data_IF_928538805969
#
_entry.id   IF_928538805969
#
_cell.length_a   1.000
_cell.length_b   1.000
_cell.length_c   1.000
_cell.angle_alpha   90.00
_cell.angle_beta   90.00
_cell.angle_gamma   90.00
#
_symmetry.space_group_name_H-M   'P 1'
#
loop_
_entity.id
_entity.type
_entity.pdbx_description
1 polymer ?
#
# COMPACT_ATOMS: atom_id res chain seq x y z
N UNK A 1 78.88 -2.79 10.50
CA UNK A 1 79.43 -2.56 9.09
C UNK A 1 78.07 -1.23 8.46
N UNK A 2 78.73 -0.01 8.48
CA UNK A 2 77.64 0.74 7.62
C UNK A 2 77.64 0.91 5.89
N UNK A 3 76.83 1.83 5.91
CA UNK A 3 76.58 2.14 4.50
C UNK A 3 75.30 2.78 4.70
N UNK A 4 74.44 3.79 4.76
CA UNK A 4 75.10 5.01 3.97
C UNK A 4 74.36 4.89 2.77
N UNK A 5 73.22 6.10 2.19
CA UNK A 5 72.96 6.98 1.49
C UNK A 5 71.98 7.05 0.38
N UNK A 6 71.40 8.27 0.45
CA UNK A 6 70.63 8.81 -0.93
C UNK A 6 69.15 9.41 -0.89
N UNK A 7 69.75 10.77 -0.47
CA UNK A 7 68.85 11.47 -0.55
C UNK A 7 68.81 12.45 -2.22
N UNK A 8 67.45 11.84 -3.02
CA UNK A 8 66.74 12.59 -4.32
C UNK A 8 65.98 13.59 -3.97
N UNK A 9 66.05 14.77 -3.58
CA UNK A 9 65.03 16.26 -4.12
C UNK A 9 65.03 15.82 -5.37
N UNK A 10 63.68 16.63 -5.15
CA UNK A 10 63.04 16.89 -6.43
C UNK A 10 62.24 18.37 -6.78
N UNK A 11 62.65 18.68 -7.20
CA UNK A 11 61.77 20.27 -7.72
C UNK A 11 60.73 20.64 -7.76
N UNK A 12 60.27 21.58 -6.80
CA UNK A 12 58.87 22.07 -7.15
C UNK A 12 58.47 22.78 -8.54
N UNK A 13 57.44 22.51 -9.31
CA UNK A 13 57.39 23.59 -9.89
C UNK A 13 55.87 24.30 -9.94
N UNK A 14 56.04 25.63 -9.89
CA UNK A 14 54.56 25.97 -10.00
C UNK A 14 54.25 26.76 -11.07
N UNK A 15 52.75 26.09 -10.76
CA UNK A 15 52.14 26.73 -11.71
C UNK A 15 51.32 28.13 -11.75
N UNK A 16 51.98 28.94 -12.18
CA UNK A 16 51.00 30.40 -12.21
C UNK A 16 49.55 30.01 -13.00
N UNK A 17 48.33 29.96 -12.58
CA UNK A 17 47.10 30.07 -13.24
C UNK A 17 46.58 31.57 -13.46
N UNK A 18 46.62 32.16 -14.61
CA UNK A 18 46.37 33.34 -15.08
C UNK A 18 44.53 33.39 -14.99
N UNK A 19 44.09 34.28 -13.95
CA UNK A 19 42.60 34.32 -13.74
C UNK A 19 42.24 35.65 -15.15
N UNK A 20 41.65 35.04 -16.61
CA UNK A 20 41.37 35.96 -17.59
C UNK A 20 40.02 36.24 -17.15
N UNK A 21 39.61 37.62 -17.07
CA UNK A 21 38.35 38.66 -16.77
C UNK A 21 37.24 38.33 -17.78
N UNK A 22 35.96 38.29 -17.42
CA UNK A 22 34.70 38.43 -18.80
C UNK A 22 34.66 39.70 -19.46
N UNK A 23 35.05 39.46 -20.51
CA UNK A 23 34.10 40.63 -21.33
C UNK A 23 32.45 41.34 -20.93
N UNK A 24 32.19 42.35 -20.59
CA UNK A 24 30.86 42.70 -21.09
C UNK A 24 30.50 42.32 -22.45
N UNK A 25 29.36 41.89 -22.11
CA UNK A 25 28.72 42.11 -23.54
C UNK A 25 27.12 42.88 -23.42
N UNK A 26 26.52 43.33 -24.04
CA UNK A 26 25.39 44.17 -23.90
C UNK A 26 24.32 43.65 -23.75
N UNK A 27 23.73 44.18 -23.37
CA UNK A 27 21.89 43.97 -23.12
C UNK A 27 21.12 44.36 -24.30
N UNK A 28 20.70 44.22 -25.10
CA UNK A 28 19.67 44.70 -26.29
C UNK A 28 18.35 44.32 -25.61
N UNK A 29 17.62 44.61 -25.26
CA UNK A 29 16.25 44.39 -24.81
C UNK A 29 15.44 44.95 -26.24
N UNK A 30 14.97 43.95 -26.80
CA UNK A 30 13.87 43.64 -27.85
C UNK A 30 12.18 43.68 -27.13
N UNK A 31 12.19 44.77 -26.99
CA UNK A 31 10.24 45.10 -26.56
C UNK A 31 9.45 44.71 -28.03
N UNK A 32 9.21 43.78 -28.06
CA UNK A 32 8.11 43.04 -29.20
C UNK A 32 6.54 43.27 -28.15
N UNK A 33 6.06 44.26 -29.08
CA UNK A 33 4.60 44.54 -28.36
C UNK A 33 3.79 43.63 -29.23
N UNK A 34 2.91 42.77 -28.81
CA UNK A 34 2.03 41.55 -29.64
C UNK A 34 0.63 42.34 -29.48
N UNK A 35 0.07 43.03 -30.56
CA UNK A 35 -0.86 43.38 -31.36
C UNK A 35 -1.81 42.16 -31.16
N UNK A 36 -2.18 41.10 -30.27
CA UNK A 36 -3.60 40.50 -30.00
C UNK A 36 -4.79 41.44 -30.42
N UNK A 37 -5.16 41.41 -31.94
CA UNK A 37 -6.42 41.54 -32.21
C UNK A 37 -7.42 41.56 -31.15
N UNK A 38 -8.39 42.84 -31.37
CA UNK A 38 -9.58 42.91 -30.64
C UNK A 38 -11.23 42.80 -30.95
N UNK A 39 -11.11 41.52 -32.60
CA UNK A 39 -11.75 40.53 -32.95
C UNK A 39 -12.15 39.53 -32.26
N UNK A 40 -11.59 38.75 -31.59
CA UNK A 40 -11.94 37.63 -30.59
C UNK A 40 -13.04 38.18 -29.70
N UNK A 41 -13.17 39.16 -28.71
CA UNK A 41 -14.05 39.22 -27.98
C UNK A 41 -15.34 39.79 -28.54
N UNK A 42 -15.42 39.73 -29.68
CA UNK A 42 -17.09 40.66 -30.27
C UNK A 42 -17.75 38.94 -30.70
N UNK A 43 -16.95 37.69 -31.12
CA UNK A 43 -17.62 36.36 -31.39
C UNK A 43 -18.05 35.95 -30.23
N UNK A 44 -17.35 35.83 -29.61
CA UNK A 44 -17.58 35.32 -28.01
C UNK A 44 -19.10 35.56 -27.39
N UNK A 45 -19.43 36.76 -27.39
CA UNK A 45 -20.73 37.47 -26.87
C UNK A 45 -21.90 37.32 -28.12
N UNK A 46 -21.78 37.13 -29.20
CA UNK A 46 -22.83 36.94 -30.05
C UNK A 46 -23.48 35.21 -30.34
N UNK A 47 -22.65 34.54 -29.91
CA UNK A 47 -22.84 32.80 -29.15
C UNK A 47 -23.86 32.70 -28.53
N UNK A 48 -23.31 33.65 -26.90
CA UNK A 48 -23.77 33.39 -26.03
C UNK A 48 -25.47 34.26 -25.94
N UNK A 49 -25.97 35.02 -27.09
CA UNK A 49 -27.24 35.66 -27.11
C UNK A 49 -28.18 34.93 -27.90
N UNK A 50 -27.65 33.73 -28.59
CA UNK A 50 -28.54 32.73 -29.56
C UNK A 50 -29.43 31.31 -28.60
N UNK A 51 -28.91 31.33 -27.93
CA UNK A 51 -29.19 30.34 -26.51
C UNK A 51 -30.64 30.32 -26.11
N UNK A 52 -31.31 31.28 -25.87
CA UNK A 52 -32.36 31.89 -24.98
C UNK A 52 -33.26 32.07 -25.42
N UNK A 53 -33.66 31.10 -26.94
CA UNK A 53 -34.73 31.05 -27.26
C UNK A 53 -35.73 29.71 -27.79
N UNK A 54 -35.54 29.23 -26.83
CA UNK A 54 -35.93 27.63 -27.18
C UNK A 54 -37.67 27.50 -26.87
N UNK A 55 -38.67 26.78 -27.86
CA UNK A 55 -39.58 26.57 -27.98
C UNK A 55 -40.48 26.34 -26.54
N UNK A 56 -41.39 27.24 -26.01
CA UNK A 56 -42.29 26.42 -25.30
C UNK A 56 -42.88 25.42 -25.49
N UNK A 57 -42.54 23.86 -25.23
CA UNK A 57 -44.10 22.76 -25.41
C UNK A 57 -44.43 22.43 -24.52
N UNK A 58 -45.93 23.06 -24.82
CA UNK A 58 -46.76 22.77 -23.30
C UNK A 58 -47.10 20.99 -23.44
N UNK A 59 -46.44 20.56 -22.10
CA UNK A 59 -47.04 19.05 -21.87
C UNK A 59 -48.09 19.21 -21.57
N UNK A 60 -49.07 18.75 -22.11
CA UNK A 60 -50.59 18.18 -22.10
C UNK A 60 -50.45 17.09 -20.55
N UNK A 61 -50.73 17.76 -19.75
CA UNK A 61 -51.47 16.31 -18.68
C UNK A 61 -51.62 15.40 -18.84
N UNK A 62 -52.03 14.14 -19.16
CA UNK A 62 -52.40 13.15 -18.96
C UNK A 62 -53.18 12.66 -17.66
N UNK A 63 -53.86 12.85 -16.82
CA UNK A 63 -54.41 12.46 -15.40
C UNK A 63 -54.69 10.82 -15.90
N UNK A 64 -53.97 10.36 -15.17
CA UNK A 64 -53.81 8.58 -14.99
C UNK A 64 -53.99 8.39 -13.35
N UNK A 65 -55.08 8.62 -12.92
CA UNK A 65 -55.50 8.59 -11.69
C UNK A 65 -55.57 6.99 -11.50
N UNK A 66 -54.64 6.62 -10.63
CA UNK A 66 -54.49 5.32 -10.25
C UNK A 66 -55.06 5.34 -8.98
N UNK A 67 -56.13 4.96 -8.73
CA UNK A 67 -56.63 4.57 -7.27
C UNK A 67 -56.50 3.62 -6.91
N UNK A 68 -55.07 3.76 -5.62
CA UNK A 68 -54.98 2.79 -4.81
C UNK A 68 -56.02 2.92 -3.26
N UNK A 69 -56.59 2.24 -3.44
CA UNK A 69 -57.68 1.76 -2.43
C UNK A 69 -56.73 1.39 -1.43
N UNK A 70 -56.52 2.06 -0.31
CA UNK A 70 -56.05 1.15 0.83
C UNK A 70 -56.60 0.20 1.29
N UNK A 71 -56.02 -0.82 1.52
CA UNK A 71 -56.57 -1.95 2.14
C UNK A 71 -56.59 -2.09 3.59
N UNK A 72 -58.11 -1.77 4.36
CA UNK A 72 -58.04 -2.07 5.49
C UNK A 72 -57.75 -3.65 5.68
N UNK A 73 -56.88 -3.01 7.23
CA UNK A 73 -56.60 -4.45 8.03
C UNK A 73 -57.88 -4.83 8.57
N UNK A 74 -58.02 -6.64 8.88
CA UNK A 74 -58.90 -7.07 9.67
C UNK A 74 -58.62 -7.04 11.04
N UNK A 75 -59.82 -6.04 11.53
CA UNK A 75 -60.07 -5.86 12.92
C UNK A 75 -59.85 -7.71 13.81
N UNK A 76 -58.86 -7.57 15.21
CA UNK A 76 -58.32 -9.35 15.49
C UNK A 76 -60.19 -9.60 16.35
N UNK A 77 -60.63 -10.28 16.04
CA UNK A 77 -61.91 -10.75 16.60
C UNK A 77 -60.76 -11.77 17.25
N UNK A 78 -61.48 -11.98 18.73
CA UNK A 78 -61.50 -12.48 19.99
C UNK A 78 -62.12 -14.05 19.97
N UNK A 79 -61.35 -14.90 19.56
CA UNK A 79 -61.87 -16.84 20.18
C UNK A 79 -61.28 -17.41 20.52
N UNK A 80 -61.27 -17.31 21.74
CA UNK A 80 -60.79 -18.35 22.57
C UNK A 80 -61.45 -19.62 22.52
N UNK A 81 -60.96 -21.15 22.35
CA UNK A 81 -60.96 -22.53 22.30
C UNK A 81 -61.12 -22.79 21.40
N UNK A 82 -60.00 -23.65 20.98
CA UNK A 82 -59.85 -24.64 20.55
C UNK A 82 -58.85 -25.33 20.29
N UNK A 83 -58.68 -26.62 20.64
CA UNK A 83 -57.78 -28.02 19.99
C UNK A 83 -56.44 -27.94 20.18
N UNK A 84 -55.72 -28.76 21.24
CA UNK A 84 -54.49 -29.39 21.09
C UNK A 84 -54.18 -30.04 20.04
N UNK A 85 -52.82 -29.38 18.96
CA UNK A 85 -52.82 -31.02 18.40
C UNK A 85 -51.21 -30.72 18.07
N UNK A 86 -50.28 -31.57 18.68
CA UNK A 86 -48.86 -31.67 18.38
C UNK A 86 -48.41 -31.47 16.95
N UNK A 87 -47.63 -30.26 18.00
CA UNK A 87 -46.65 -29.49 16.43
C UNK A 87 -45.67 -29.89 17.16
N UNK A 88 -44.37 -30.50 16.48
CA UNK A 88 -43.07 -30.37 16.63
C UNK A 88 -42.73 -29.50 16.36
N UNK A 89 -42.73 -28.11 17.32
CA UNK A 89 -41.65 -26.72 17.06
C UNK A 89 -40.44 -27.58 17.10
N UNK A 90 -39.33 -27.62 15.94
CA UNK A 90 -38.34 -28.52 15.66
C UNK A 90 -37.44 -26.72 16.00
N UNK A 91 -37.59 -26.48 17.62
CA UNK A 91 -36.62 -25.06 18.17
C UNK A 91 -34.72 -25.79 16.61
N UNK A 92 -34.89 -25.71 15.78
CA UNK A 92 -33.41 -25.83 15.00
C UNK A 92 -32.65 -23.94 15.51
N UNK A 93 -32.33 -24.81 16.29
CA UNK A 93 -31.40 -23.35 16.88
C UNK A 93 -30.06 -23.48 15.35
N UNK A 94 -29.93 -22.14 15.07
CA UNK A 94 -29.33 -21.93 13.97
C UNK A 94 -27.82 -22.33 14.54
N UNK A 95 -27.26 -23.36 14.41
CA UNK A 95 -26.11 -24.20 14.81
C UNK A 95 -24.67 -23.16 13.60
N UNK A 96 -24.11 -22.03 14.79
CA UNK A 96 -23.47 -21.56 14.50
C UNK A 96 -22.21 -22.58 14.08
N UNK A 97 -21.65 -22.84 13.00
CA UNK A 97 -20.65 -23.42 12.69
C UNK A 97 -19.66 -22.76 11.98
N UNK A 98 -18.89 -22.10 13.73
CA UNK A 98 -17.33 -21.05 13.43
C UNK A 98 -16.96 -21.61 12.83
N UNK A 99 -16.80 -21.53 10.95
CA UNK A 99 -15.68 -21.58 10.07
C UNK A 99 -14.48 -21.01 10.35
N UNK A 100 -13.25 -21.27 10.94
CA UNK A 100 -11.67 -21.35 11.40
C UNK A 100 -11.53 -21.00 9.86
N UNK A 101 -11.43 -19.88 9.20
CA UNK A 101 -10.44 -20.56 7.50
C UNK A 101 -9.46 -19.35 7.57
N UNK A 102 -7.75 -20.12 7.81
CA UNK A 102 -7.32 -19.62 7.26
C UNK A 102 -6.92 -18.74 6.04
N UNK A 103 -6.50 -17.20 5.75
CA UNK A 103 -6.73 -16.81 4.88
C UNK A 103 -5.09 -17.01 4.40
N UNK A 104 -4.75 -17.44 3.21
CA UNK A 104 -3.23 -16.59 2.35
C UNK A 104 -3.46 -16.22 1.52
N UNK A 105 -2.81 -14.60 1.32
CA UNK A 105 -2.18 -13.87 0.51
C UNK A 105 -1.57 -14.32 -0.79
N UNK A 106 -1.32 -14.27 -1.49
CA UNK A 106 -0.16 -15.14 -2.78
C UNK A 106 0.40 -14.43 -3.76
N UNK A 107 1.38 -13.82 -3.84
CA UNK A 107 2.15 -13.30 -5.23
C UNK A 107 2.64 -14.20 -5.62
N UNK A 108 2.58 -13.92 -7.03
CA UNK A 108 3.37 -14.93 -7.60
C UNK A 108 4.29 -14.25 -8.53
N UNK A 109 5.46 -14.41 -8.69
CA UNK A 109 6.33 -13.46 -9.85
C UNK A 109 7.07 -14.31 -10.94
N UNK A 110 7.51 -13.77 -12.28
CA UNK A 110 8.61 -14.42 -13.03
C UNK A 110 10.13 -13.97 -12.26
N UNK A 111 11.25 -14.75 -12.71
CA UNK A 111 12.51 -13.98 -12.64
C UNK A 111 12.75 -12.38 -12.92
N UNK A 112 11.96 -12.15 -13.29
CA UNK A 112 12.21 -10.60 -13.91
C UNK A 112 11.64 -10.19 -13.06
N UNK A 113 10.79 -9.99 -11.85
CA UNK A 113 10.13 -9.68 -11.05
C UNK A 113 8.85 -9.19 -11.71
N UNK A 114 8.11 -9.86 -12.48
CA UNK A 114 6.89 -9.45 -13.40
C UNK A 114 5.81 -10.13 -12.92
N UNK A 115 4.51 -9.94 -12.51
CA UNK A 115 3.59 -10.73 -11.79
C UNK A 115 2.99 -11.71 -13.00
N UNK A 116 2.91 -12.47 -12.19
CA UNK A 116 2.16 -13.56 -13.24
C UNK A 116 0.25 -13.98 -12.31
N UNK A 117 -0.34 -13.99 -13.29
CA UNK A 117 -1.82 -13.71 -13.05
C UNK A 117 -2.21 -15.03 -13.61
N UNK A 118 -3.67 -15.57 -13.81
CA UNK A 118 -4.11 -16.20 -14.61
C UNK A 118 -4.11 -17.33 -14.27
N UNK A 119 -3.30 -17.75 -13.04
CA UNK A 119 -3.26 -19.23 -12.43
C UNK A 119 -4.18 -19.96 -11.59
N UNK A 120 -4.62 -20.89 -11.57
CA UNK A 120 -5.92 -21.68 -11.00
C UNK A 120 -5.42 -22.15 -9.74
N UNK A 121 -6.51 -22.87 -8.86
CA UNK A 121 -6.78 -23.36 -7.64
C UNK A 121 -5.51 -24.53 -7.80
N UNK A 122 -5.56 -25.33 -8.71
CA UNK A 122 -5.05 -26.68 -8.60
C UNK A 122 -3.57 -26.24 -9.27
N UNK A 123 -2.72 -25.12 -8.84
CA UNK A 123 -1.45 -25.11 -9.63
C UNK A 123 -0.98 -23.67 -8.13
N UNK A 124 -2.01 -24.43 -7.01
CA UNK A 124 -1.35 -24.04 -5.83
C UNK A 124 -1.69 -25.32 -4.93
N UNK A 125 -0.64 -25.64 -4.36
CA UNK A 125 -0.72 -26.17 -2.97
C UNK A 125 -0.07 -25.92 -1.49
N UNK A 126 -1.05 -25.64 -0.90
CA UNK A 126 -0.75 -25.20 0.59
C UNK A 126 -0.56 -26.01 2.07
N UNK A 127 0.82 -26.17 2.53
CA UNK A 127 1.06 -27.01 3.54
C UNK A 127 1.06 -26.24 5.23
N UNK A 128 0.36 -26.90 6.38
CA UNK A 128 0.76 -26.48 7.49
C UNK A 128 1.74 -27.43 8.39
N UNK A 129 2.89 -26.92 8.44
CA UNK A 129 4.37 -27.70 8.92
C UNK A 129 4.34 -28.94 7.79
N UNK A 130 4.13 -30.05 7.74
CA UNK A 130 4.46 -31.12 6.89
C UNK A 130 3.00 -31.31 6.16
N UNK A 131 2.17 -31.06 6.66
CA UNK A 131 0.52 -31.50 5.88
C UNK A 131 0.10 -30.80 5.29
N UNK A 132 -0.46 -31.25 4.36
CA UNK A 132 -1.04 -30.81 3.15
C UNK A 132 -2.31 -30.17 3.23
N UNK A 133 -2.52 -29.23 3.37
CA UNK A 133 -4.10 -28.34 3.34
C UNK A 133 -5.12 -28.43 2.13
N UNK A 134 -6.44 -28.67 2.42
CA UNK A 134 -6.99 -28.64 1.56
C UNK A 134 -8.01 -27.05 1.10
N UNK A 135 -7.24 -26.45 0.15
CA UNK A 135 -7.36 -25.25 -0.36
C UNK A 135 -9.33 -25.17 -0.51
N UNK A 136 -10.13 -24.27 0.57
CA UNK A 136 -11.33 -24.40 0.58
C UNK A 136 -12.15 -23.11 -0.44
N UNK A 137 -11.19 -22.02 -0.31
CA UNK A 137 -11.70 -20.79 -0.99
C UNK A 137 -10.48 -20.73 -1.61
N UNK A 138 -10.93 -20.19 -2.72
CA UNK A 138 -9.99 -19.55 -3.98
C UNK A 138 -10.52 -18.02 -4.61
N UNK A 139 -9.55 -17.24 -4.87
CA UNK A 139 -9.95 -16.00 -5.06
C UNK A 139 -8.73 -15.31 -5.73
N UNK A 140 -9.24 -14.81 -6.76
CA UNK A 140 -8.23 -13.80 -7.51
C UNK A 140 -8.49 -12.61 -7.70
N UNK A 141 -9.75 -12.07 -7.01
CA UNK A 141 -10.80 -10.67 -7.20
C UNK A 141 -9.94 -9.75 -6.67
N UNK A 142 -10.10 -8.51 -7.14
CA UNK A 142 -9.81 -7.52 -6.40
C UNK A 142 -10.97 -6.63 -5.36
N UNK A 143 -10.56 -7.01 -4.06
CA UNK A 143 -11.08 -6.36 -3.12
C UNK A 143 -10.75 -4.75 -2.27
N UNK A 144 -11.82 -4.37 -1.99
CA UNK A 144 -11.48 -3.11 -0.94
C UNK A 144 -10.09 -3.38 0.06
N UNK A 145 -9.24 -2.34 0.08
CA UNK A 145 -8.09 -2.98 1.04
C UNK A 145 -8.05 -1.68 2.35
N UNK A 146 -7.53 -1.62 3.28
CA UNK A 146 -7.21 -0.95 3.94
C UNK A 146 -5.53 -0.63 3.87
N UNK A 147 -5.08 0.66 3.35
CA UNK A 147 -3.89 0.65 3.11
C UNK A 147 -3.57 2.09 4.35
N UNK A 148 -2.05 1.20 4.97
CA UNK A 148 -1.08 2.65 5.61
C UNK A 148 0.06 2.39 4.99
N UNK A 149 0.52 3.77 4.94
CA UNK A 149 1.68 4.73 4.62
C UNK A 149 2.79 4.70 5.92
N UNK A 150 3.77 4.18 5.86
CA UNK A 150 4.67 4.65 6.65
C UNK A 150 6.00 5.60 6.21
N UNK A 151 6.08 6.57 6.34
CA UNK A 151 6.56 7.33 5.55
C UNK A 151 7.74 7.84 6.06
N UNK A 152 9.43 7.83 6.03
CA UNK A 152 10.26 8.75 6.70
C UNK A 152 10.24 9.57 6.25
N UNK A 153 10.60 10.25 7.19
CA UNK A 153 11.09 12.11 7.44
C UNK A 153 12.27 12.47 8.01
N UNK A 154 13.35 11.41 8.04
CA UNK A 154 14.42 11.42 8.77
C UNK A 154 15.34 12.40 7.95
N UNK A 155 16.61 12.95 8.68
CA UNK A 155 17.49 13.87 8.04
C UNK A 155 18.14 13.46 6.52
N UNK A 156 18.33 12.11 6.95
CA UNK A 156 19.10 11.43 5.46
C UNK A 156 18.07 11.47 4.15
N UNK A 157 17.01 11.80 4.65
CA UNK A 157 15.66 11.67 3.17
C UNK A 157 15.73 12.77 2.52
N UNK A 158 16.31 14.27 2.93
CA UNK A 158 16.29 15.36 2.60
C UNK A 158 16.62 15.49 1.02
N UNK A 159 17.53 14.73 0.67
CA UNK A 159 17.64 14.98 -0.93
C UNK A 159 17.00 14.23 -1.73
N UNK A 160 16.23 12.56 -1.50
CA UNK A 160 15.13 11.80 -1.69
C UNK A 160 13.67 12.27 -1.50
N UNK A 161 13.57 13.18 -0.51
CA UNK A 161 12.04 13.36 -0.33
C UNK A 161 11.42 13.90 -1.21
N UNK A 162 11.23 14.37 -2.59
CA UNK A 162 10.67 15.08 -3.53
C UNK A 162 10.18 13.85 -3.88
N UNK A 163 11.26 12.83 -4.42
CA UNK A 163 10.82 11.70 -5.23
C UNK A 163 9.95 10.58 -4.44
N UNK A 164 10.19 10.43 -3.16
CA UNK A 164 9.26 9.98 -2.21
C UNK A 164 8.14 10.33 -2.14
N UNK A 165 7.84 11.95 -2.23
CA UNK A 165 6.21 11.88 -2.22
C UNK A 165 5.76 11.71 -3.36
N UNK A 166 6.44 12.07 -4.59
CA UNK A 166 5.80 11.36 -5.86
C UNK A 166 5.97 9.66 -6.31
N UNK A 167 6.63 8.72 -5.22
CA UNK A 167 6.04 7.57 -5.38
C UNK A 167 4.62 7.65 -4.86
N UNK A 168 4.62 8.21 -3.19
CA UNK A 168 3.07 8.20 -2.45
C UNK A 168 1.83 8.22 -3.42
N UNK A 169 2.06 9.49 -3.97
CA UNK A 169 1.25 9.64 -5.12
C UNK A 169 0.67 8.75 -6.19
N UNK A 170 1.92 8.06 -6.89
CA UNK A 170 1.90 6.65 -8.19
C UNK A 170 1.53 6.09 -7.26
N UNK A 171 1.54 5.38 -6.22
CA UNK A 171 0.82 4.35 -5.14
C UNK A 171 -0.86 4.82 -5.05
N UNK A 172 -1.01 5.67 -4.57
CA UNK A 172 -2.69 6.02 -4.25
C UNK A 172 -3.12 5.95 -5.81
N UNK A 173 -2.32 6.63 -6.77
CA UNK A 173 -2.89 6.23 -7.99
C UNK A 173 -3.69 4.68 -8.20
N UNK A 174 -3.08 3.61 -7.79
CA UNK A 174 -3.54 2.39 -8.28
C UNK A 174 -4.95 2.06 -7.91
N UNK A 175 -4.89 2.75 -6.35
CA UNK A 175 -6.09 2.42 -5.37
C UNK A 175 -7.73 2.29 -6.15
N UNK A 176 -8.84 1.71 -5.60
CA UNK A 176 -9.84 1.80 -5.66
C UNK A 176 -10.41 2.97 -4.73
N UNK A 177 -11.85 3.88 -5.38
CA UNK A 177 -12.97 4.67 -4.56
C UNK A 177 -13.12 4.15 -3.76
N UNK A 178 -13.17 2.66 -3.26
CA UNK A 178 -13.82 1.71 -1.68
C UNK A 178 -12.82 1.87 -0.81
N UNK A 179 -11.31 1.90 -0.65
CA UNK A 179 -10.49 1.77 -0.24
C UNK A 179 -10.48 2.67 0.89
N UNK A 180 -10.00 2.66 2.15
CA UNK A 180 -9.21 3.72 3.36
C UNK A 180 -7.71 3.88 3.43
N UNK A 181 -7.64 4.85 3.40
CA UNK A 181 -6.00 4.95 3.97
C UNK A 181 -5.47 6.00 5.04
N UNK A 182 -4.33 5.69 5.81
CA UNK A 182 -3.89 6.27 6.23
C UNK A 182 -2.30 6.30 6.50
N UNK A 183 -1.96 7.58 7.23
CA UNK A 183 -0.55 8.02 6.95
C UNK A 183 0.03 8.42 8.42
N UNK A 184 1.30 7.48 8.41
CA UNK A 184 1.99 7.32 9.89
C UNK A 184 3.72 8.18 8.72
N UNK A 185 4.28 9.54 9.42
CA UNK A 185 5.22 9.91 9.42
C UNK A 185 5.96 9.63 10.50
N UNK A 186 7.61 9.32 10.53
CA UNK A 186 8.46 9.41 11.38
C UNK A 186 9.81 10.05 10.92
N UNK A 187 10.34 10.30 12.52
CA UNK A 187 11.96 10.91 12.11
C UNK A 187 12.38 10.37 13.84
N UNK A 188 12.46 11.02 14.93
CA UNK A 188 13.14 10.86 16.14
C UNK A 188 11.62 10.55 16.66
N UNK A 189 10.44 10.30 16.32
CA UNK A 189 9.31 9.31 16.53
C UNK A 189 8.46 9.75 15.40
N UNK A 190 7.24 8.53 15.58
CA UNK A 190 6.25 8.68 14.80
C UNK A 190 5.22 8.97 14.89
N UNK A 191 4.40 9.79 14.08
CA UNK A 191 3.27 10.86 14.31
C UNK A 191 2.16 10.77 13.35
N UNK A 192 0.87 10.57 13.64
CA UNK A 192 -0.10 10.48 12.84
C UNK A 192 -0.34 11.86 12.24
N UNK A 193 -0.27 11.30 10.57
CA UNK A 193 -0.50 12.88 9.55
C UNK A 193 -1.92 12.84 9.15
N UNK A 194 -2.43 11.53 9.20
CA UNK A 194 -4.12 11.25 8.45
C UNK A 194 -4.59 9.87 9.27
N UNK A 195 -5.42 9.94 9.93
CA UNK A 195 -6.46 9.24 10.07
C UNK A 195 -7.18 8.44 9.15
N UNK A 196 -7.76 7.12 9.10
CA UNK A 196 -8.23 6.35 7.66
C UNK A 196 -9.34 7.59 7.26
N UNK A 197 -9.07 7.60 6.24
CA UNK A 197 -9.59 8.71 4.92
C UNK A 197 -9.90 7.79 3.20
N UNK A 198 -11.00 8.25 2.95
CA UNK A 198 -10.93 7.38 1.21
C UNK A 198 -10.38 8.96 0.34
N UNK A 199 -9.93 9.85 0.88
CA UNK A 199 -9.59 11.22 0.31
C UNK A 199 -7.99 11.32 0.20
N UNK A 200 -7.66 10.81 -0.90
CA UNK A 200 -5.97 10.96 -1.31
C UNK A 200 -5.52 11.98 -1.18
N UNK A 201 -6.41 13.38 -1.69
CA UNK A 201 -6.01 14.53 -1.58
C UNK A 201 -5.40 15.16 -0.55
N UNK A 202 -6.26 14.58 0.55
CA UNK A 202 -5.99 15.25 2.27
C UNK A 202 -4.68 14.64 2.72
N UNK A 203 -4.48 13.17 2.07
CA UNK A 203 -2.93 12.53 2.45
C UNK A 203 -1.94 13.93 1.59
N UNK A 204 -1.89 13.76 0.74
CA UNK A 204 -1.12 14.66 -0.65
C UNK A 204 -0.69 16.00 0.22
N UNK A 205 -1.79 17.26 0.86
CA UNK A 205 -1.83 18.49 0.99
C UNK A 205 -1.06 18.32 2.73
N UNK A 206 -1.05 17.52 3.11
CA UNK A 206 -0.38 17.39 4.58
C UNK A 206 1.28 16.67 4.03
N UNK A 207 1.71 15.99 3.04
CA UNK A 207 2.93 15.44 2.54
C UNK A 207 3.67 16.48 2.50
N UNK A 208 3.31 17.46 1.36
CA UNK A 208 3.63 18.91 0.94
C UNK A 208 4.51 19.88 1.70
N UNK A 209 3.83 20.11 3.59
CA UNK A 209 4.36 20.94 3.95
C UNK A 209 5.51 20.11 5.43
N UNK A 210 5.45 18.89 4.85
CA UNK A 210 6.75 18.13 6.16
C UNK A 210 8.05 18.37 5.35
N UNK A 211 8.94 18.80 6.54
CA UNK A 211 10.50 18.80 6.14
C UNK A 211 11.21 17.43 6.81
N UNK A 212 12.37 17.20 5.92
CA UNK A 212 12.73 15.68 6.95
C UNK A 212 13.96 16.84 7.69
N UNK A 213 13.92 16.38 8.98
CA UNK A 213 14.96 16.47 9.82
C UNK A 213 15.06 15.32 11.05
N UNK A 214 15.45 15.27 11.87
CA UNK A 214 15.85 14.16 12.77
C UNK A 214 16.33 12.47 12.93
N UNK A 215 16.35 11.52 13.71
CA UNK A 215 17.09 10.69 13.70
C UNK A 215 15.77 9.14 12.68
N UNK A 216 16.13 8.46 12.85
CA UNK A 216 14.82 7.34 12.29
C UNK A 216 14.26 6.18 12.77
N UNK A 217 13.18 6.56 13.96
CA UNK A 217 12.59 5.79 14.47
C UNK A 217 11.77 4.74 13.91
N UNK A 218 11.73 3.76 13.27
CA UNK A 218 11.41 2.77 11.91
C UNK A 218 10.76 1.76 12.58
N UNK A 219 11.29 1.41 14.14
CA UNK A 219 10.89 -0.09 14.43
C UNK A 219 9.38 0.90 15.50
N UNK A 220 9.79 1.95 15.97
CA UNK A 220 7.87 2.47 16.26
C UNK A 220 7.01 3.31 15.58
N UNK A 221 7.89 3.24 14.11
CA UNK A 221 6.53 3.73 13.45
C UNK A 221 5.70 2.44 13.03
N UNK A 222 6.82 1.26 12.34
CA UNK A 222 5.94 0.16 12.45
C UNK A 222 4.95 -0.48 13.49
N UNK A 223 5.52 -0.06 14.62
CA UNK A 223 4.46 -0.57 15.90
C UNK A 223 3.09 0.33 15.82
N UNK A 224 3.21 1.60 15.51
CA UNK A 224 2.45 2.09 15.41
C UNK A 224 1.13 1.99 14.52
N UNK A 225 1.71 1.83 12.73
CA UNK A 225 0.76 1.03 11.99
C UNK A 225 0.45 0.18 12.33
N UNK A 226 0.74 -1.22 12.44
CA UNK A 226 0.07 -2.39 12.81
C UNK A 226 -0.96 -2.25 13.89
N UNK A 227 -0.48 -1.64 15.47
CA UNK A 227 -1.71 -0.87 15.83
C UNK A 227 -3.04 -0.47 15.34
N UNK A 228 -2.73 0.41 14.53
CA UNK A 228 -3.74 1.61 13.84
C UNK A 228 -4.88 0.65 12.91
N UNK A 229 -3.94 -0.80 12.69
CA UNK A 229 -4.44 -1.66 11.44
C UNK A 229 -5.57 -2.81 12.28
N UNK A 230 -5.22 -2.32 13.09
CA UNK A 230 -6.59 -2.84 14.40
C UNK A 230 -7.84 -2.95 14.47
N UNK A 231 -8.29 -1.16 13.53
CA UNK A 231 -9.01 -0.73 13.35
C UNK A 231 -9.60 -0.18 12.26
N UNK A 232 -9.06 -1.14 11.22
CA UNK A 232 -9.24 -1.37 9.52
C UNK A 232 -10.58 -1.82 9.50
N UNK A 233 -11.24 -0.75 8.52
CA UNK A 233 -12.51 -1.85 8.07
C UNK A 233 -12.72 -2.75 7.32
N UNK A 234 -11.51 -2.89 6.36
CA UNK A 234 -11.70 -3.78 5.47
C UNK A 234 -10.54 -5.24 5.92
N UNK A 235 -10.90 -6.26 6.23
CA UNK A 235 -10.19 -7.64 6.05
C UNK A 235 -8.67 -7.62 5.26
N UNK A 236 -8.70 -7.33 4.11
CA UNK A 236 -7.24 -7.07 3.17
C UNK A 236 -6.93 -5.73 3.98
N UNK A 237 -5.88 -6.18 4.39
CA UNK A 237 -4.64 -5.08 5.37
C UNK A 237 -3.36 -4.83 4.66
N UNK A 238 -2.87 -3.81 4.34
CA UNK A 238 -1.32 -3.89 3.75
C UNK A 238 -0.83 -2.38 4.04
N UNK A 239 0.54 -2.45 4.42
CA UNK A 239 1.09 -1.46 4.40
C UNK A 239 2.23 -1.18 3.58
N UNK A 240 2.60 0.13 3.22
CA UNK A 240 4.09 -0.11 2.55
C UNK A 240 4.72 1.20 3.40
N UNK A 241 5.95 1.16 3.73
CA UNK A 241 6.67 1.41 4.40
C UNK A 241 8.05 1.97 2.99
N UNK A 242 8.66 3.37 3.55
CA UNK A 242 9.27 4.28 2.19
C UNK A 242 10.60 4.98 3.59
N UNK A 243 11.54 4.16 3.31
CA UNK A 243 12.74 4.86 4.03
C UNK A 243 13.98 4.46 3.42
N UNK A 244 15.33 5.55 3.98
CA UNK A 244 16.01 5.18 3.24
C UNK A 244 17.01 4.23 4.10
N UNK A 245 16.54 3.83 5.12
CA UNK A 245 17.79 3.14 6.30
C UNK A 245 17.37 2.56 7.16
N UNK A 246 18.25 2.04 8.26
CA UNK A 246 17.75 1.39 9.33
C UNK A 246 17.39 2.10 10.66
N UNK A 247 16.87 1.34 11.45
CA UNK A 247 16.41 2.02 12.68
C UNK A 247 17.82 2.54 13.47
N UNK A 248 17.51 4.06 14.11
CA UNK A 248 18.63 4.14 15.26
C UNK A 248 18.03 4.92 16.50
N UNK A 249 16.60 5.16 16.35
CA UNK A 249 15.99 5.97 17.64
C UNK A 249 15.02 5.55 18.33
N UNK A 250 14.43 4.27 17.73
CA UNK A 250 13.20 3.49 18.22
C UNK A 250 13.45 2.92 19.34
N UNK A 251 12.47 2.97 20.50
CA UNK A 251 12.51 2.37 21.57
C UNK A 251 11.83 1.01 21.88
N UNK A 252 11.59 0.45 20.48
CA UNK A 252 11.07 -1.11 20.00
C UNK A 252 12.29 -1.66 19.92
N UNK A 253 12.80 -2.96 19.68
CA UNK A 253 13.33 -3.91 19.08
C UNK A 253 13.12 -4.54 18.42
N UNK A 254 14.05 -4.72 17.38
CA UNK A 254 13.48 -5.88 16.30
C UNK A 254 12.68 -6.94 16.38
N UNK A 255 12.97 -7.91 17.15
CA UNK A 255 12.20 -9.19 17.86
C UNK A 255 11.50 -8.90 18.50
N UNK A 256 10.85 -7.95 19.07
CA UNK A 256 9.29 -7.31 19.28
C UNK A 256 9.01 -6.68 18.38
N UNK A 257 9.19 -6.16 17.02
CA UNK A 257 8.50 -5.95 16.33
C UNK A 257 7.91 -6.95 15.48
N UNK A 258 9.48 -7.90 15.31
CA UNK A 258 8.97 -9.12 14.50
C UNK A 258 7.65 -10.08 15.27
N UNK A 259 8.06 -9.99 16.02
CA UNK A 259 6.75 -11.09 16.82
C UNK A 259 5.46 -10.18 16.15
N UNK A 260 5.24 -9.00 16.96
CA UNK A 260 4.21 -8.03 16.58
C UNK A 260 3.74 -8.87 15.24
N UNK A 261 4.34 -8.41 14.18
CA UNK A 261 3.86 -8.46 12.66
C UNK A 261 3.50 -10.17 12.12
N UNK A 262 4.03 -11.02 13.18
CA UNK A 262 3.83 -12.08 13.10
C UNK A 262 2.29 -12.35 13.14
N UNK A 263 1.97 -11.28 14.39
CA UNK A 263 0.62 -11.64 14.84
C UNK A 263 -0.55 -11.21 14.58
N UNK A 264 0.13 -10.18 13.08
CA UNK A 264 -0.75 -8.74 12.49
C UNK A 264 -0.95 -9.71 11.32
N UNK A 265 -2.58 -9.76 10.93
CA UNK A 265 -2.57 -10.37 9.46
C UNK A 265 -2.71 -8.79 8.62
N UNK A 266 -1.49 -8.52 8.64
CA UNK A 266 -1.09 -7.16 7.74
C UNK A 266 0.01 -7.23 6.68
N UNK A 267 -0.24 -7.13 5.40
CA UNK A 267 0.31 -7.27 4.46
C UNK A 267 1.78 -6.31 4.46
N UNK A 268 2.78 -6.59 4.78
CA UNK A 268 4.16 -5.15 4.63
C UNK A 268 4.96 -4.96 3.39
N UNK A 269 4.72 -4.17 2.47
CA UNK A 269 5.67 -4.10 1.47
C UNK A 269 6.49 -2.88 1.96
N UNK A 270 7.88 -2.79 1.87
CA UNK A 270 8.57 -1.87 1.66
C UNK A 270 9.66 -1.37 0.63
N UNK A 271 9.97 -0.08 0.62
CA UNK A 271 11.04 0.28 -0.62
C UNK A 271 11.83 0.88 0.10
N UNK A 272 12.96 0.72 0.23
CA UNK A 272 14.53 0.88 0.59
C UNK A 272 15.09 2.18 -0.48
N UNK A 273 15.32 3.28 -0.13
CA UNK A 273 16.11 4.13 -0.91
C UNK A 273 17.63 4.33 -0.47
N UNK A 274 18.85 3.49 -0.90
CA UNK A 274 19.80 3.36 -0.01
C UNK A 274 20.81 4.31 -0.85
N UNK A 275 22.39 4.78 -0.42
CA UNK A 275 23.03 5.68 -1.21
C UNK A 275 24.17 4.15 -1.51
N UNK A 276 24.67 3.75 -2.40
CA UNK A 276 25.59 3.20 -2.83
C UNK A 276 26.68 3.28 -2.57
N UNK A 277 26.88 4.63 -2.60
CA UNK A 277 28.76 5.40 -2.95
C UNK A 277 28.80 5.38 -1.25
N UNK A 278 28.15 5.86 -0.33
CA UNK A 278 28.67 6.62 0.99
C UNK A 278 27.15 6.07 1.90
N UNK A 279 27.43 4.94 2.16
CA UNK A 279 26.22 4.33 2.73
C UNK A 279 26.42 4.85 4.42
N UNK A 280 25.75 5.37 5.44
CA UNK A 280 25.60 4.99 6.42
C UNK A 280 25.56 3.69 7.29
N UNK A 281 26.02 3.70 9.05
CA UNK A 281 25.80 2.13 9.19
C UNK A 281 24.69 1.79 9.35
N UNK A 282 23.32 2.42 9.42
CA UNK A 282 22.08 2.08 9.45
C UNK A 282 21.53 1.92 8.00
N UNK A 283 21.86 2.83 6.76
CA UNK A 283 21.72 2.35 5.61
C UNK A 283 22.22 0.80 5.27
N UNK A 284 23.60 0.20 5.86
CA UNK A 284 23.83 -0.97 5.61
C UNK A 284 23.07 -1.58 5.87
N UNK A 285 22.74 -1.62 7.54
CA UNK A 285 21.38 -2.49 8.05
C UNK A 285 20.07 -2.45 7.38
N UNK A 286 19.65 -1.59 6.92
CA UNK A 286 18.23 -1.38 6.63
C UNK A 286 17.19 -2.38 5.37
N UNK A 287 18.23 -2.53 4.32
CA UNK A 287 17.64 -3.68 3.43
C UNK A 287 17.45 -4.75 4.11
N UNK A 288 18.32 -5.39 5.26
CA UNK A 288 18.27 -6.98 6.18
C UNK A 288 17.14 -6.56 6.68
N UNK A 289 16.62 -5.78 7.35
CA UNK A 289 15.61 -5.55 8.36
C UNK A 289 13.95 -5.50 7.37
N UNK A 290 14.03 -4.83 6.51
CA UNK A 290 13.45 -4.42 5.79
C UNK A 290 13.02 -5.73 4.83
N UNK A 291 13.71 -6.33 4.56
CA UNK A 291 13.44 -8.00 4.24
C UNK A 291 13.03 -8.79 5.20
N UNK A 292 13.54 -8.95 6.41
CA UNK A 292 12.77 -10.08 7.56
C UNK A 292 11.60 -9.31 7.38
N UNK A 293 11.09 -8.04 7.82
CA UNK A 293 9.68 -7.98 8.35
C UNK A 293 8.72 -8.11 7.01
N UNK A 294 8.82 -7.88 5.77
CA UNK A 294 8.02 -7.85 4.75
C UNK A 294 8.01 -9.40 4.56
N UNK A 295 8.65 -10.22 4.03
CA UNK A 295 9.02 -12.02 4.24
C UNK A 295 7.91 -11.93 5.06
N UNK A 296 8.02 -11.88 6.38
CA UNK A 296 7.17 -12.65 7.42
C UNK A 296 5.88 -12.29 7.16
N UNK A 297 5.48 -11.58 6.46
CA UNK A 297 3.63 -11.19 5.78
C UNK A 297 3.34 -11.75 4.58
N UNK A 298 4.26 -12.29 4.07
CA UNK A 298 4.14 -12.49 2.25
C UNK A 298 4.58 -11.57 1.42
N UNK A 299 4.69 -10.22 2.10
CA UNK A 299 4.63 -9.22 1.25
C UNK A 299 6.80 -9.14 0.81
N UNK A 300 7.23 -7.81 0.58
CA UNK A 300 8.18 -7.97 -0.35
C UNK A 300 9.49 -6.44 0.02
N UNK A 301 10.45 -6.62 0.10
CA UNK A 301 11.31 -5.39 0.47
C UNK A 301 11.54 -4.94 -1.29
N UNK A 302 11.65 -3.93 -2.02
CA UNK A 302 12.59 -3.34 -2.89
C UNK A 302 13.35 -2.51 -2.67
N UNK A 303 14.77 -3.16 -3.13
CA UNK A 303 15.87 -1.54 -2.71
C UNK A 303 16.00 -0.81 -4.58
N UNK A 304 16.36 0.72 -4.19
CA UNK A 304 16.11 1.45 -5.42
C UNK A 304 17.58 2.16 -4.96
N UNK A 305 18.03 2.09 -6.00
CA UNK A 305 19.26 3.12 -6.35
C UNK A 305 19.15 4.65 -6.64
N UNK A 306 18.44 4.24 -7.49
CA UNK A 306 18.16 5.41 -8.40
C UNK A 306 16.06 5.97 -8.08
N UNK A 307 16.65 7.49 -7.40
CA UNK A 307 15.70 7.68 -6.48
C UNK A 307 14.30 7.59 -7.62
N UNK A 308 14.75 8.45 -8.95
CA UNK A 308 13.84 8.02 -10.08
C UNK A 308 12.78 7.09 -10.19
N UNK A 309 13.54 5.89 -9.99
CA UNK A 309 12.14 4.63 -10.11
C UNK A 309 11.56 4.46 -9.02
N UNK A 310 11.08 5.51 -7.99
CA UNK A 310 10.42 5.50 -6.71
C UNK A 310 8.85 4.88 -7.04
N UNK A 311 8.58 5.72 -8.11
CA UNK A 311 7.38 6.01 -8.63
C UNK A 311 6.97 4.94 -9.25
N UNK A 312 7.65 4.17 -9.97
CA UNK A 312 7.60 2.93 -10.93
C UNK A 312 7.52 1.89 -10.03
N UNK A 313 8.12 1.50 -8.88
CA UNK A 313 8.35 0.78 -8.27
C UNK A 313 7.19 0.68 -7.09
N UNK A 314 6.81 2.01 -6.83
CA UNK A 314 5.27 1.91 -6.00
C UNK A 314 4.03 1.37 -6.53
N UNK A 315 3.68 2.49 -8.22
CA UNK A 315 2.79 1.65 -8.76
C UNK A 315 2.60 0.15 -9.11
N UNK A 316 3.95 -0.53 -9.12
CA UNK A 316 4.18 -1.95 -9.54
C UNK A 316 3.43 -2.66 -7.98
N UNK A 317 3.82 -2.20 -6.82
CA UNK A 317 3.33 -2.51 -5.14
C UNK A 317 2.06 -2.32 -5.03
N UNK A 318 1.32 -1.14 -5.42
CA UNK A 318 -0.19 -1.05 -6.05
C UNK A 318 -0.58 -2.38 -6.72
N UNK A 319 -0.05 -2.57 -8.13
CA UNK A 319 -0.25 -3.42 -9.14
C UNK A 319 -0.70 -4.99 -8.30
N UNK A 320 0.29 -5.26 -7.64
CA UNK A 320 0.73 -6.52 -6.66
C UNK A 320 -0.49 -6.41 -5.82
N UNK A 321 -0.82 -6.08 -4.65
CA UNK A 321 -1.55 -5.51 -4.13
C UNK A 321 -2.93 -5.91 -4.58
N UNK A 322 -3.54 -5.38 -5.93
CA UNK A 322 -4.64 -5.82 -6.60
C UNK A 322 -5.16 -6.90 -6.99
N UNK A 323 -4.15 -7.48 -7.20
CA UNK A 323 -3.59 -8.87 -8.17
C UNK A 323 -3.29 -10.39 -7.52
N UNK A 324 -3.16 -10.18 -5.99
CA UNK A 324 -3.04 -11.20 -5.54
C UNK A 324 -3.90 -12.38 -5.70
N UNK A 325 -3.32 -13.38 -5.20
CA UNK A 325 -4.10 -14.69 -5.34
C UNK A 325 -4.59 -15.13 -3.32
N UNK A 326 -5.74 -15.07 -3.11
CA UNK A 326 -6.12 -15.18 -1.76
C UNK A 326 -6.33 -17.09 -1.55
N UNK A 327 -5.88 -17.43 -1.04
CA UNK A 327 -5.62 -19.22 -0.50
C UNK A 327 -6.74 -19.19 0.47
N UNK A 328 -7.93 -19.66 0.68
CA UNK A 328 -8.16 -19.87 2.06
C UNK A 328 -8.36 -21.60 2.19
N UNK A 329 -7.77 -22.12 3.08
CA UNK A 329 -7.97 -23.47 4.19
C UNK A 329 -8.23 -23.54 5.74
N UNK A 330 -9.27 -24.58 5.60
CA UNK A 330 -9.53 -24.69 7.19
C UNK A 330 -8.46 -25.96 8.16
N UNK A 331 -7.49 -25.46 8.90
CA UNK A 331 -6.58 -26.20 9.35
C UNK A 331 -7.20 -27.64 9.91
N UNK A 332 -6.09 -28.56 9.73
CA UNK A 332 -6.67 -30.56 9.94
C UNK A 332 -6.47 -30.16 11.23
N UNK A 333 -5.37 -29.69 12.18
CA UNK A 333 -5.31 -29.54 13.53
C UNK A 333 -6.37 -28.40 14.03
N UNK A 334 -7.00 -28.38 14.53
CA UNK A 334 -8.46 -27.55 15.71
C UNK A 334 -7.38 -27.12 16.69
N UNK A 335 -7.19 -27.15 17.25
CA UNK A 335 -6.24 -26.95 18.72
C UNK A 335 -6.13 -25.63 18.64
N UNK A 336 -6.84 -24.90 19.83
CA UNK A 336 -6.88 -23.38 19.67
C UNK A 336 -5.80 -23.32 21.19
N UNK A 337 -4.53 -23.50 20.84
CA UNK A 337 -3.04 -23.70 21.78
C UNK A 337 -2.21 -21.81 21.85
N UNK A 338 -2.73 -21.30 20.72
CA UNK A 338 -1.88 -19.88 20.36
C UNK A 338 -0.93 -20.12 20.28
N UNK A 339 -0.45 -21.61 19.83
CA UNK A 339 1.20 -21.98 19.16
C UNK A 339 1.03 -20.88 17.55
N UNK A 340 2.12 -21.06 17.14
CA UNK A 340 2.85 -20.92 15.53
C UNK A 340 2.96 -21.57 15.04
N UNK A 341 1.70 -21.94 13.47
CA UNK A 341 1.43 -22.51 12.75
C UNK A 341 2.49 -22.08 11.44
N UNK A 342 3.43 -23.05 11.13
CA UNK A 342 4.56 -22.67 9.85
C UNK A 342 3.40 -22.49 8.76
N UNK A 343 2.84 -22.08 7.43
CA UNK A 343 2.92 -22.30 6.18
C UNK A 343 3.67 -22.33 5.14
N UNK A 344 3.32 -23.05 4.35
CA UNK A 344 3.92 -22.80 3.00
C UNK A 344 3.44 -23.13 2.13
N UNK A 345 3.41 -22.29 0.72
CA UNK A 345 2.67 -22.63 -0.94
C UNK A 345 3.52 -22.72 -1.43
N UNK A 346 3.27 -24.03 -2.26
CA UNK A 346 4.15 -24.65 -2.96
C UNK A 346 3.27 -24.03 -4.79
N UNK A 347 3.87 -23.95 -5.63
CA UNK A 347 3.46 -23.59 -6.78
C UNK A 347 3.38 -25.08 -7.79
N UNK A 348 2.73 -25.48 -8.34
CA UNK A 348 2.06 -26.47 -9.15
C UNK A 348 2.16 -26.01 -10.56
N UNK A 349 3.37 -25.19 -11.81
CA UNK A 349 2.96 -24.38 -12.56
C UNK A 349 2.97 -24.96 -13.63
N UNK A 350 1.96 -24.56 -14.83
CA UNK A 350 1.61 -25.05 -16.09
C UNK A 350 2.92 -25.05 -16.75
N UNK A 351 3.11 -26.11 -17.77
CA UNK A 351 3.95 -26.31 -18.36
C UNK A 351 4.06 -25.36 -19.03
N UNK A 352 6.00 -24.81 -19.34
CA UNK A 352 5.81 -23.50 -20.68
C UNK A 352 6.15 -22.47 -19.67
N UNK A 353 5.85 -22.38 -18.04
CA UNK A 353 5.78 -21.16 -17.43
C UNK A 353 7.92 -20.78 -16.98
N UNK A 354 8.69 -20.33 -17.12
CA UNK A 354 9.44 -20.10 -16.28
C UNK A 354 9.95 -20.10 -14.91
N UNK A 355 10.79 -20.57 -14.40
CA UNK A 355 11.17 -20.72 -12.84
C UNK A 355 10.14 -19.71 -12.02
N UNK A 356 8.73 -19.80 -11.25
CA UNK A 356 8.26 -18.80 -10.43
C UNK A 356 8.71 -18.45 -9.26
N UNK A 357 7.95 -17.73 -8.72
CA UNK A 357 8.70 -17.34 -7.02
C UNK A 357 7.61 -16.85 -6.70
N UNK A 358 7.38 -17.53 -5.48
CA UNK A 358 6.15 -17.14 -4.61
C UNK A 358 6.02 -16.36 -3.21
N UNK A 359 5.40 -15.43 -2.87
CA UNK A 359 5.56 -14.66 -1.77
C UNK A 359 4.37 -14.92 -1.45
N UNK A 360 4.54 -15.75 0.07
CA UNK A 360 2.96 -15.61 0.90
C UNK A 360 3.46 -15.68 1.96
N UNK A 361 2.79 -15.35 3.39
CA UNK A 361 3.18 -15.23 5.22
C UNK A 361 3.20 -16.47 5.20
N UNK A 362 4.26 -16.48 6.03
CA UNK A 362 5.29 -17.71 6.61
C UNK A 362 4.69 -18.31 7.90
N UNK A 363 3.46 -17.99 8.12
CA UNK A 363 2.91 -18.80 9.20
C UNK A 363 2.14 -18.03 10.01
N UNK A 364 0.52 -18.11 10.60
CA UNK A 364 -0.29 -17.81 12.00
C UNK A 364 0.22 -17.90 12.98
N UNK A 365 -0.39 -17.34 14.09
CA UNK A 365 -0.82 -17.85 15.41
C UNK A 365 -1.84 -18.62 15.39
N UNK A 366 -2.36 -19.81 16.22
CA UNK A 366 -3.56 -20.46 16.32
C UNK A 366 -4.26 -19.25 17.00
N UNK A 367 -5.31 -19.10 16.97
CA UNK A 367 -6.15 -18.71 18.32
C UNK A 367 -6.49 -19.59 19.36
N UNK A 368 -6.82 -18.84 20.14
CA UNK A 368 -6.47 -18.95 22.14
C UNK A 368 -8.31 -19.36 22.12
N UNK A 369 -8.27 -20.07 23.10
CA UNK A 369 -9.83 -20.13 23.56
C UNK A 369 -10.76 -18.55 23.85
#
# INVERSE_FOLDING_TARGET
MARECGSGSFPKARHRILYSAPSKLGIRTMLRTNRFSASVFLFSLMVLLVTLSGPSIWAQNTDDDVHIKPRTAPKPETAADVVKESGFASHERPMKVSVDLVLVPVTITDPMNRLVTGLDKDNFAVFEGKNQQEIRSFSSEDAPVSLGVIFDMSGSMSSKIERAREAVVEFFKTANPQDEFFMITFADKPEEVSDFTNSIEDIQGKLVYTIPKGRTALLDAIYLGVSKMRHAKYPKKAMLIISDGGDNHSRYTEGEIKSMVKEADVLIYAIGIYDHYFPTEEERLGPALLSEVTELTGGRAFTIDNPNDLGDVATKIGIELRNQYVLGYRPTNPTRDGKWRKIKVKLLPPKGLPPLRVYAKTGYYAPTE
#
